data_IF_233177482541
#
_entry.id   IF_233177482541
#
_cell.length_a   1.000
_cell.length_b   1.000
_cell.length_c   1.000
_cell.angle_alpha   90.00
_cell.angle_beta   90.00
_cell.angle_gamma   90.00
#
_symmetry.space_group_name_H-M   'P 1'
#
loop_
_entity.id
_entity.type
_entity.pdbx_description
1 polymer ?
#
# COMPACT_ATOMS: atom_id res chain seq x y z
N UNK A 1 -38.35 -29.76 -42.26
CA UNK A 1 -37.64 -28.82 -41.83
C UNK A 1 -36.66 -27.92 -42.55
N UNK A 2 -36.23 -26.72 -41.78
CA UNK A 2 -35.58 -25.88 -42.78
C UNK A 2 -34.23 -25.96 -42.89
N UNK A 3 -33.21 -26.36 -43.00
CA UNK A 3 -31.64 -26.07 -42.71
C UNK A 3 -31.14 -24.84 -42.69
N UNK A 4 -30.90 -24.59 -41.43
CA UNK A 4 -29.97 -23.20 -41.43
C UNK A 4 -28.51 -23.01 -41.58
N UNK A 5 -28.05 -22.66 -41.83
CA UNK A 5 -26.05 -22.57 -41.98
C UNK A 5 -26.22 -21.32 -40.72
N UNK A 6 -24.91 -21.81 -40.00
CA UNK A 6 -24.07 -20.99 -39.41
C UNK A 6 -23.66 -19.33 -39.63
N UNK A 7 -23.16 -19.42 -41.21
CA UNK A 7 -22.85 -17.98 -41.45
C UNK A 7 -21.42 -17.81 -40.72
N UNK A 8 -21.66 -16.29 -40.70
CA UNK A 8 -20.74 -15.20 -39.87
C UNK A 8 -20.68 -15.18 -38.76
N UNK A 9 -21.18 -16.18 -38.00
CA UNK A 9 -21.52 -15.91 -36.84
C UNK A 9 -20.54 -16.65 -36.07
N UNK A 10 -19.66 -17.52 -36.34
CA UNK A 10 -18.36 -18.20 -36.36
C UNK A 10 -17.36 -17.65 -36.43
N UNK A 11 -17.08 -16.76 -37.65
CA UNK A 11 -15.94 -15.86 -38.10
C UNK A 11 -16.29 -15.12 -36.92
N UNK A 12 -16.80 -14.17 -36.71
CA UNK A 12 -17.33 -12.57 -35.85
C UNK A 12 -16.63 -13.22 -34.69
N UNK A 13 -16.81 -14.58 -33.98
CA UNK A 13 -16.36 -14.78 -32.76
C UNK A 13 -15.06 -15.41 -32.31
N UNK A 14 -14.43 -15.75 -33.82
CA UNK A 14 -13.09 -16.58 -34.06
C UNK A 14 -12.50 -14.90 -34.18
N UNK A 15 -12.54 -13.65 -34.76
CA UNK A 15 -11.94 -12.46 -34.80
C UNK A 15 -11.76 -12.09 -33.49
N UNK A 16 -13.24 -11.95 -32.70
CA UNK A 16 -12.73 -10.99 -31.23
C UNK A 16 -11.72 -11.80 -30.79
N UNK A 17 -11.99 -13.24 -30.31
CA UNK A 17 -10.58 -14.06 -29.64
C UNK A 17 -9.59 -13.71 -30.19
N UNK A 18 -9.06 -13.38 -31.44
CA UNK A 18 -8.03 -13.13 -32.06
C UNK A 18 -7.52 -11.70 -31.77
N UNK A 19 -8.62 -10.50 -31.57
CA UNK A 19 -7.95 -9.39 -31.42
C UNK A 19 -7.55 -9.31 -29.81
N UNK A 20 -7.82 -10.27 -29.03
CA UNK A 20 -7.34 -10.85 -27.62
C UNK A 20 -5.90 -10.86 -27.26
N UNK A 21 -5.78 -11.67 -28.48
CA UNK A 21 -4.41 -12.52 -28.68
C UNK A 21 -3.43 -11.87 -29.23
N UNK A 22 -3.53 -10.64 -30.01
CA UNK A 22 -2.47 -10.64 -31.04
C UNK A 22 -1.40 -10.22 -30.71
N UNK A 23 -1.00 -9.73 -29.33
CA UNK A 23 0.24 -9.72 -28.88
C UNK A 23 1.14 -11.09 -28.40
N UNK A 24 0.23 -12.56 -28.48
CA UNK A 24 0.54 -13.08 -28.21
C UNK A 24 2.40 -13.93 -28.60
N UNK A 25 2.83 -14.42 -28.78
CA UNK A 25 4.13 -15.27 -28.95
C UNK A 25 3.48 -16.70 -29.48
N UNK A 26 4.20 -16.72 -31.05
CA UNK A 26 4.10 -18.22 -31.75
C UNK A 26 2.28 -18.30 -31.68
N UNK A 27 2.40 -19.91 -31.14
CA UNK A 27 1.45 -20.54 -31.82
C UNK A 27 -0.28 -19.84 -30.89
N UNK A 28 0.13 -18.93 -30.05
CA UNK A 28 -0.53 -18.28 -29.09
C UNK A 28 -1.32 -17.45 -29.69
N UNK A 29 -1.46 -16.76 -31.10
CA UNK A 29 -1.93 -15.95 -31.50
C UNK A 29 -2.22 -16.26 -33.14
N UNK A 30 -1.77 -17.44 -33.30
CA UNK A 30 -2.65 -17.78 -34.72
C UNK A 30 -3.03 -18.84 -34.65
N UNK A 31 -3.42 -19.70 -33.96
CA UNK A 31 -3.85 -21.12 -33.59
C UNK A 31 -5.22 -20.83 -32.75
N UNK A 32 -6.79 -20.85 -33.26
CA UNK A 32 -7.67 -20.44 -32.01
C UNK A 32 -7.69 -21.65 -31.39
N UNK A 33 -7.80 -22.35 -30.69
CA UNK A 33 -7.77 -23.70 -29.73
C UNK A 33 -7.07 -23.26 -28.87
N UNK A 34 -5.79 -22.64 -28.89
CA UNK A 34 -4.81 -22.66 -28.27
C UNK A 34 -4.99 -21.38 -27.92
N UNK A 35 -5.40 -20.13 -28.59
CA UNK A 35 -5.80 -18.64 -28.11
C UNK A 35 -6.86 -19.15 -26.98
N UNK A 36 -7.74 -20.00 -27.13
CA UNK A 36 -8.95 -20.07 -26.15
C UNK A 36 -8.50 -19.83 -24.76
N UNK A 37 -7.29 -21.33 -24.55
CA UNK A 37 -7.03 -21.89 -23.63
C UNK A 37 -5.60 -20.61 -22.95
N UNK A 38 -5.42 -20.25 -23.63
CA UNK A 38 -4.40 -18.99 -23.68
C UNK A 38 -5.11 -17.70 -23.38
N UNK A 39 -6.38 -17.39 -23.57
CA UNK A 39 -7.53 -16.47 -22.97
C UNK A 39 -7.86 -16.70 -21.56
N UNK A 40 -8.44 -17.86 -21.65
CA UNK A 40 -8.57 -18.36 -19.74
C UNK A 40 -7.82 -18.17 -18.83
N UNK A 41 -6.63 -18.35 -19.41
CA UNK A 41 -5.58 -18.25 -18.38
C UNK A 41 -4.95 -17.07 -17.83
N UNK A 42 -5.03 -15.89 -19.23
CA UNK A 42 -4.79 -14.79 -19.24
C UNK A 42 -5.98 -13.89 -18.27
N UNK A 43 -7.30 -14.18 -18.29
CA UNK A 43 -8.43 -13.62 -17.59
C UNK A 43 -7.65 -14.08 -16.54
N UNK A 44 -8.18 -15.39 -15.71
CA UNK A 44 -7.77 -15.94 -14.59
C UNK A 44 -6.60 -15.04 -13.66
N UNK A 45 -5.57 -14.85 -14.55
CA UNK A 45 -4.22 -14.63 -14.12
C UNK A 45 -4.55 -13.17 -13.56
N UNK A 46 -4.55 -12.20 -14.49
CA UNK A 46 -5.33 -10.58 -14.53
C UNK A 46 -6.32 -10.60 -13.17
N UNK A 47 -7.59 -11.44 -12.85
CA UNK A 47 -8.21 -11.51 -11.90
C UNK A 47 -7.78 -11.24 -10.38
N UNK A 48 -6.87 -12.60 -10.42
CA UNK A 48 -5.87 -12.50 -9.14
C UNK A 48 -4.87 -12.17 -9.06
N UNK A 49 -4.18 -11.28 -9.58
CA UNK A 49 -3.10 -10.52 -9.60
C UNK A 49 -3.50 -8.92 -9.31
N UNK A 50 -4.39 -8.74 -9.82
CA UNK A 50 -5.51 -7.40 -9.42
C UNK A 50 -5.84 -7.32 -7.91
N UNK A 51 -5.62 -8.79 -7.21
CA UNK A 51 -5.83 -8.44 -5.81
C UNK A 51 -4.18 -8.58 -5.30
N UNK A 52 -3.17 -9.59 -5.57
CA UNK A 52 -2.08 -9.35 -5.67
C UNK A 52 -1.14 -8.03 -5.70
N UNK A 53 -1.54 -7.26 -6.62
CA UNK A 53 -0.82 -5.97 -6.64
C UNK A 53 -1.10 -5.00 -5.19
N UNK A 54 -2.44 -5.23 -4.66
CA UNK A 54 -2.39 -4.30 -3.66
C UNK A 54 -1.13 -4.93 -2.42
N UNK A 55 -1.14 -5.79 -2.60
CA UNK A 55 0.04 -6.83 -1.61
C UNK A 55 1.17 -6.13 -1.61
N UNK A 56 1.53 -6.62 -2.88
CA UNK A 56 2.91 -5.65 -3.30
C UNK A 56 3.32 -4.76 -3.47
N UNK A 57 2.01 -3.62 -3.79
CA UNK A 57 2.85 -1.98 -3.59
C UNK A 57 2.84 -1.74 -1.80
N UNK A 58 1.98 -2.64 -1.14
CA UNK A 58 1.99 -2.29 0.35
C UNK A 58 3.55 -2.63 0.82
N UNK A 59 3.55 -3.81 -0.04
CA UNK A 59 5.32 -4.80 0.63
C UNK A 59 6.52 -3.15 0.31
N UNK A 60 6.29 -3.10 -0.95
CA UNK A 60 7.30 -1.74 -1.77
C UNK A 60 7.31 -0.37 -0.74
N UNK A 61 5.81 -0.42 -0.24
CA UNK A 61 5.95 0.83 0.41
C UNK A 61 6.64 0.74 2.26
N UNK A 62 6.49 -0.50 2.81
CA UNK A 62 7.44 -0.56 3.68
C UNK A 62 8.66 -1.19 3.83
N UNK A 63 9.02 -1.28 2.26
CA UNK A 63 10.58 -1.64 2.29
C UNK A 63 11.14 -0.03 2.04
N UNK A 64 10.44 0.96 1.47
CA UNK A 64 10.68 1.85 1.19
C UNK A 64 11.26 3.08 2.39
N UNK A 65 10.03 3.17 3.19
CA UNK A 65 9.84 3.39 4.58
C UNK A 65 11.00 3.24 5.35
N UNK A 66 11.10 1.80 4.98
CA UNK A 66 12.48 0.97 6.16
C UNK A 66 13.58 1.29 5.69
N UNK A 67 14.07 1.15 4.32
CA UNK A 67 15.51 1.71 3.84
C UNK A 67 15.78 3.04 4.34
N UNK A 68 15.02 3.92 4.54
CA UNK A 68 14.83 5.51 5.05
C UNK A 68 14.94 5.85 6.34
N UNK A 69 14.42 4.84 6.73
CA UNK A 69 14.64 5.01 8.75
C UNK A 69 15.98 4.18 9.21
N UNK A 70 16.40 3.05 8.37
CA UNK A 70 17.91 2.90 8.28
C UNK A 70 19.42 3.83 7.87
N UNK A 71 18.70 4.61 7.42
CA UNK A 71 20.04 5.70 6.92
C UNK A 71 20.62 6.91 7.74
N UNK A 72 19.89 6.79 9.03
CA UNK A 72 20.62 7.43 10.05
C UNK A 72 19.41 8.75 10.44
N UNK A 73 18.58 9.02 9.66
CA UNK A 73 17.53 10.14 10.12
C UNK A 73 16.39 9.86 10.90
N UNK A 74 15.91 9.08 10.96
CA UNK A 74 14.53 8.85 11.45
C UNK A 74 14.17 7.80 12.26
N UNK A 75 13.33 7.68 14.05
CA UNK A 75 13.30 6.67 15.18
C UNK A 75 13.56 5.59 14.04
N UNK A 76 14.70 4.43 14.94
CA UNK A 76 15.48 3.19 15.01
C UNK A 76 14.63 2.71 14.36
N UNK A 77 13.16 2.32 13.73
CA UNK A 77 13.00 1.05 12.68
C UNK A 77 11.32 1.97 13.29
N UNK A 78 10.89 1.19 11.50
CA UNK A 78 9.47 1.40 10.85
C UNK A 78 8.79 0.90 12.09
N UNK A 79 8.29 -0.09 12.62
CA UNK A 79 7.52 -0.35 13.81
C UNK A 79 7.35 0.66 14.67
N UNK A 80 8.76 1.21 14.91
CA UNK A 80 8.51 2.93 15.92
C UNK A 80 8.25 3.69 15.62
N UNK A 81 8.37 3.77 14.26
CA UNK A 81 7.65 5.05 13.42
C UNK A 81 6.04 5.22 13.54
N UNK A 82 5.67 4.03 13.02
CA UNK A 82 4.47 3.37 12.92
C UNK A 82 3.64 3.65 14.30
N UNK A 83 4.13 2.67 15.08
CA UNK A 83 3.59 2.91 16.68
C UNK A 83 3.15 4.49 17.01
N UNK A 84 4.57 5.06 17.02
CA UNK A 84 4.51 6.76 17.09
C UNK A 84 3.21 7.55 16.55
N UNK A 85 3.37 7.22 15.15
CA UNK A 85 1.89 7.97 14.37
C UNK A 85 0.68 7.56 14.76
N UNK A 86 0.49 6.02 15.01
CA UNK A 86 -1.28 5.81 15.40
C UNK A 86 -1.10 6.45 17.28
N UNK A 87 -0.10 6.23 17.88
CA UNK A 87 -0.13 6.84 18.99
C UNK A 87 -0.60 8.38 19.28
N UNK A 88 -0.13 9.27 17.74
CA UNK A 88 -0.32 10.71 17.89
C UNK A 88 -1.51 11.33 16.77
N UNK A 89 -2.32 9.87 16.78
CA UNK A 89 -3.52 9.74 15.70
C UNK A 89 -3.68 9.89 14.21
N UNK A 90 -1.95 9.91 14.09
CA UNK A 90 -2.01 10.25 12.38
C UNK A 90 -2.42 9.27 11.29
N UNK A 91 -3.52 9.46 11.04
CA UNK A 91 -3.99 8.36 10.20
C UNK A 91 -3.66 7.81 9.16
N UNK A 92 -2.30 8.49 8.58
CA UNK A 92 -1.49 8.16 7.42
C UNK A 92 -1.64 6.88 6.93
N UNK A 93 -1.59 6.36 5.24
CA UNK A 93 -1.75 5.88 5.06
C UNK A 93 -0.39 5.61 4.51
N UNK A 94 0.04 4.54 4.55
CA UNK A 94 2.08 3.87 4.30
C UNK A 94 1.89 4.56 2.82
N UNK A 95 1.04 4.73 1.65
CA UNK A 95 1.20 5.08 0.53
C UNK A 95 2.38 6.86 0.78
N UNK A 96 1.71 7.47 1.72
CA UNK A 96 2.14 8.98 1.66
C UNK A 96 3.33 9.11 2.34
N UNK A 97 3.37 8.56 3.38
CA UNK A 97 5.03 8.51 3.78
C UNK A 97 6.12 7.86 3.30
N UNK A 98 5.53 6.94 1.93
CA UNK A 98 6.61 5.93 1.42
C UNK A 98 7.10 7.14 0.23
N UNK A 99 5.84 7.90 -0.48
CA UNK A 99 6.03 8.88 -1.61
C UNK A 99 6.85 10.62 -0.89
N UNK A 100 6.83 10.92 0.02
CA UNK A 100 7.42 11.71 0.89
C UNK A 100 8.81 11.35 1.03
N UNK A 101 8.86 9.66 1.59
CA UNK A 101 10.43 9.19 1.60
C UNK A 101 11.02 9.52 0.49
N UNK A 102 10.80 9.11 -1.01
CA UNK A 102 11.39 9.13 -2.09
C UNK A 102 11.66 10.70 -2.24
N UNK A 103 10.28 11.71 -1.97
CA UNK A 103 10.51 12.96 -3.15
C UNK A 103 11.01 14.12 -2.19
N UNK A 104 11.35 13.78 -0.39
CA UNK A 104 12.00 14.56 -0.09
C UNK A 104 12.18 13.90 1.88
N UNK A 105 13.67 13.80 1.86
CA UNK A 105 13.83 13.24 2.80
C UNK A 105 13.72 13.86 4.16
N UNK A 106 13.72 15.31 4.09
CA UNK A 106 14.22 16.56 4.96
C UNK A 106 12.68 15.99 5.55
N UNK A 107 11.49 16.37 4.92
CA UNK A 107 10.15 16.28 5.26
C UNK A 107 9.60 15.00 6.14
N UNK A 108 10.24 14.11 5.83
CA UNK A 108 10.15 12.69 7.06
C UNK A 108 11.07 12.87 8.41
N UNK A 109 12.10 13.50 7.95
CA UNK A 109 13.12 13.99 9.26
C UNK A 109 12.01 14.81 10.75
N UNK A 110 11.29 15.84 9.56
CA UNK A 110 10.84 17.29 10.64
C UNK A 110 9.58 16.59 11.36
N UNK A 111 9.00 15.27 10.58
CA UNK A 111 7.43 14.68 10.84
C UNK A 111 8.06 13.80 12.46
N UNK A 112 9.02 13.35 11.80
CA UNK A 112 9.82 12.30 13.19
C UNK A 112 10.95 13.00 14.08
N UNK A 113 11.07 14.07 13.78
CA UNK A 113 11.04 15.07 15.16
C UNK A 113 10.02 15.64 16.11
N UNK A 114 9.22 16.29 15.15
CA UNK A 114 8.04 16.54 15.81
C UNK A 114 7.36 15.29 16.96
N UNK A 115 7.20 14.27 16.27
CA UNK A 115 6.64 13.17 16.53
C UNK A 115 7.22 12.77 18.12
N UNK A 116 9.17 12.82 18.12
CA UNK A 116 9.81 12.59 19.59
C UNK A 116 9.64 13.47 20.50
N UNK A 117 9.24 14.85 19.75
CA UNK A 117 9.25 16.15 20.97
C UNK A 117 7.90 15.79 21.46
N UNK A 118 6.94 15.91 21.03
CA UNK A 118 5.96 15.27 22.02
C UNK A 118 5.48 14.53 22.41
N UNK A 119 7.00 13.32 22.57
CA UNK A 119 6.20 12.05 23.40
C UNK A 119 6.76 12.84 24.76
N UNK A 120 7.91 13.23 24.81
CA UNK A 120 9.42 13.94 26.10
C UNK A 120 8.12 14.71 27.14
N UNK A 121 7.41 15.36 26.82
CA UNK A 121 6.03 16.03 27.39
C UNK A 121 5.21 15.47 27.70
N UNK A 122 4.79 14.34 27.66
CA UNK A 122 4.08 13.52 28.23
C UNK A 122 4.14 12.71 29.43
N UNK A 123 5.63 12.01 29.81
CA UNK A 123 6.53 11.72 30.53
C UNK A 123 6.35 12.49 32.10
N UNK A 124 6.37 13.67 31.66
CA UNK A 124 6.80 14.44 32.83
C UNK A 124 5.68 14.88 33.77
N UNK A 125 4.84 14.94 33.77
CA UNK A 125 3.62 14.74 34.78
C UNK A 125 3.01 13.83 35.74
N UNK A 126 3.05 12.27 34.76
CA UNK A 126 2.94 11.67 35.37
C UNK A 126 3.93 10.76 36.53
N UNK A 127 5.33 11.02 36.09
CA UNK A 127 6.50 11.09 37.49
C UNK A 127 6.61 12.30 38.58
N UNK A 128 6.48 13.24 37.60
CA UNK A 128 6.17 14.44 39.13
C UNK A 128 5.24 14.37 40.07
N UNK A 129 3.75 13.81 39.38
CA UNK A 129 3.04 13.46 40.32
C UNK A 129 2.71 12.34 41.63
N UNK A 130 3.84 11.04 40.92
CA UNK A 130 4.44 10.01 41.98
C UNK A 130 5.53 10.45 42.72
N UNK A 131 5.97 11.50 42.26
CA UNK A 131 7.29 12.08 43.20
C UNK A 131 7.18 12.81 43.80
N UNK A 132 6.08 13.71 44.45
CA UNK A 132 5.24 14.64 45.18
C UNK A 132 6.02 16.07 44.77
N UNK A 133 6.02 16.61 43.43
CA UNK A 133 7.10 17.92 43.16
C UNK A 133 5.90 18.84 42.86
N UNK A 134 4.69 18.63 42.96
CA UNK A 134 3.70 19.37 42.69
C UNK A 134 3.03 18.80 43.25
N UNK A 135 2.27 20.30 44.68
CA UNK A 135 1.07 19.79 45.54
C UNK A 135 -0.15 19.52 44.52
N UNK A 136 -1.19 19.36 45.12
CA UNK A 136 -2.43 19.58 45.21
C UNK A 136 -2.65 21.06 45.36
N UNK A 137 -3.38 21.39 45.05
CA UNK A 137 -3.92 22.72 45.37
C UNK A 137 -5.43 22.48 45.47
N UNK A 138 -5.56 21.77 46.64
CA UNK A 138 -6.90 22.19 47.66
C UNK A 138 -7.32 23.50 48.42
N UNK A 139 -7.82 23.85 47.45
CA UNK A 139 -8.50 24.79 48.60
C UNK A 139 -9.65 25.81 47.42
N UNK A 140 -11.00 25.67 47.44
CA UNK A 140 -12.06 26.24 47.77
C UNK A 140 -12.07 26.83 49.00
N UNK A 141 -12.57 28.20 49.19
CA UNK A 141 -13.37 29.50 49.05
C UNK A 141 -13.27 30.24 48.45
N UNK A 142 -13.88 30.63 47.93
CA UNK A 142 -14.98 32.38 47.93
C UNK A 142 -16.01 31.55 46.63
#
# INVERSE_FOLDING_TARGET
>A
MTRVRRGYIARRRRTKIRFFASTFRGAHSSLIRTITQQKIRALASSHRDRGRQKRDFRRLWITRINAITREKWVLYSYSRLIHNLYKKQLLLNRKIPAQIAISNKNCLYMISNKIIKSNSNKVDYKVMYSKGMIETKQNSPE
#
